data_IF_892815354673
#
_entry.id   IF_892815354673
#
_cell.length_a   1.000
_cell.length_b   1.000
_cell.length_c   1.000
_cell.angle_alpha   90.00
_cell.angle_beta   90.00
_cell.angle_gamma   90.00
#
_symmetry.space_group_name_H-M   'P 1'
#
loop_
_entity.id
_entity.type
_entity.pdbx_description
1 polymer ?
#
# COMPACT_ATOMS: atom_id res chain seq x y z
N UNK A 1 -16.19 -4.48 -44.65
CA UNK A 1 -17.36 -5.15 -43.76
C UNK A 1 -17.02 -4.82 -42.32
N UNK A 2 -16.87 -3.95 -42.05
CA UNK A 2 -16.56 -3.62 -40.33
C UNK A 2 -16.97 -2.65 -39.81
N UNK A 3 -17.39 -1.48 -40.55
CA UNK A 3 -18.03 0.10 -40.44
C UNK A 3 -19.42 0.16 -40.34
N UNK A 4 -20.38 -1.19 -40.92
CA UNK A 4 -21.84 -1.16 -40.69
C UNK A 4 -22.24 -1.29 -39.29
N UNK A 5 -21.80 -2.26 -38.14
CA UNK A 5 -22.10 -3.04 -37.04
C UNK A 5 -22.06 -2.20 -36.62
N UNK A 6 -21.05 -0.94 -36.28
CA UNK A 6 -21.09 -0.20 -35.32
C UNK A 6 -22.31 0.87 -35.29
N UNK A 7 -22.84 1.52 -36.83
CA UNK A 7 -23.85 2.59 -36.89
C UNK A 7 -25.24 2.23 -36.65
N UNK A 8 -25.42 0.35 -36.80
CA UNK A 8 -26.41 -0.11 -36.48
C UNK A 8 -26.75 -0.34 -34.79
N UNK A 9 -25.58 -0.52 -33.88
CA UNK A 9 -25.36 -0.24 -32.51
C UNK A 9 -26.10 1.03 -31.70
N UNK A 10 -25.50 2.09 -32.48
CA UNK A 10 -26.26 2.99 -31.71
C UNK A 10 -27.11 3.74 -32.41
N UNK A 11 -28.26 3.40 -33.32
CA UNK A 11 -29.29 3.76 -34.05
C UNK A 11 -30.37 3.10 -32.62
N UNK A 12 -30.06 2.00 -32.09
CA UNK A 12 -30.93 1.28 -31.10
C UNK A 12 -31.01 1.61 -30.26
N UNK A 13 -30.46 3.08 -29.12
CA UNK A 13 -30.69 3.10 -27.93
C UNK A 13 -31.10 4.75 -27.64
N UNK A 14 -31.62 5.28 -28.52
CA UNK A 14 -32.93 5.99 -28.97
C UNK A 14 -34.63 5.98 -29.33
N UNK A 15 -35.02 5.48 -28.53
CA UNK A 15 -36.52 5.75 -28.27
C UNK A 15 -37.10 4.52 -27.17
N UNK A 16 -37.81 4.98 -26.20
CA UNK A 16 -38.51 4.38 -25.44
C UNK A 16 -39.14 5.63 -24.07
N UNK A 17 -40.31 5.59 -24.40
CA UNK A 17 -40.96 6.57 -23.70
C UNK A 17 -41.65 6.36 -22.14
N UNK A 18 -41.10 7.94 -21.81
CA UNK A 18 -41.44 7.88 -20.10
C UNK A 18 -42.90 7.36 -19.60
N UNK A 19 -43.18 6.61 -18.89
CA UNK A 19 -44.49 6.39 -18.14
C UNK A 19 -44.30 6.41 -16.84
N UNK A 20 -44.68 7.36 -16.22
CA UNK A 20 -45.50 7.54 -14.31
C UNK A 20 -46.04 6.37 -14.40
N UNK A 21 -45.39 5.50 -13.45
CA UNK A 21 -46.32 5.18 -12.42
C UNK A 21 -45.63 5.38 -10.58
N UNK A 22 -46.05 6.31 -9.76
CA UNK A 22 -46.57 6.42 -8.53
C UNK A 22 -46.41 4.94 -8.07
N UNK A 23 -45.67 4.36 -6.85
CA UNK A 23 -46.11 3.83 -5.82
C UNK A 23 -44.70 3.69 -4.52
N UNK A 24 -45.23 4.13 -3.32
CA UNK A 24 -44.63 4.19 -2.55
C UNK A 24 -43.46 2.69 -2.18
N UNK A 25 -42.28 2.62 -2.00
CA UNK A 25 -41.69 1.41 -1.38
C UNK A 25 -40.51 1.94 -0.05
N UNK A 26 -41.28 1.61 1.28
CA UNK A 26 -40.19 1.90 2.16
C UNK A 26 -38.71 1.75 1.94
N UNK A 27 -37.94 3.01 1.94
CA UNK A 27 -36.24 3.13 2.26
C UNK A 27 -35.86 2.13 2.92
N UNK A 28 -35.23 0.78 2.65
CA UNK A 28 -34.22 -0.29 3.57
C UNK A 28 -33.05 0.64 3.50
N UNK A 29 -32.90 1.04 4.70
CA UNK A 29 -31.59 1.64 5.24
C UNK A 29 -30.29 1.11 4.74
N UNK A 30 -30.31 -0.38 4.53
CA UNK A 30 -29.14 -1.07 4.88
C UNK A 30 -28.33 -1.75 3.19
N UNK A 31 -28.64 -0.71 2.08
CA UNK A 31 -27.85 -0.77 1.17
C UNK A 31 -26.48 0.00 1.27
N UNK A 32 -25.24 -0.69 0.93
CA UNK A 32 -24.01 -0.05 0.82
C UNK A 32 -24.06 0.85 -0.27
N UNK A 33 -23.68 1.79 -0.15
CA UNK A 33 -23.90 3.09 -1.00
C UNK A 33 -22.62 2.83 -2.28
N UNK A 34 -22.97 2.66 -3.12
CA UNK A 34 -22.62 2.07 -4.52
C UNK A 34 -21.67 3.11 -5.33
N UNK A 35 -20.76 2.70 -5.09
CA UNK A 35 -19.79 3.19 -6.31
C UNK A 35 -19.82 4.10 -7.60
N UNK A 36 -21.11 3.87 -7.46
CA UNK A 36 -21.76 5.11 -8.21
C UNK A 36 -21.85 6.45 -7.79
N UNK A 37 -21.63 6.93 -6.57
CA UNK A 37 -21.55 8.15 -5.86
C UNK A 37 -19.91 8.39 -6.34
N UNK A 38 -19.11 7.57 -6.48
CA UNK A 38 -17.67 7.87 -6.60
C UNK A 38 -17.22 8.63 -7.35
N UNK A 39 -18.07 8.64 -8.83
CA UNK A 39 -18.16 9.32 -10.20
C UNK A 39 -18.33 10.63 -9.54
N UNK A 40 -19.93 10.78 -9.26
CA UNK A 40 -20.42 12.02 -8.81
C UNK A 40 -19.31 12.44 -8.03
N UNK A 41 -18.96 12.38 -6.82
CA UNK A 41 -17.92 13.00 -6.29
C UNK A 41 -17.26 13.34 -6.43
N UNK A 42 -16.31 12.54 -7.75
CA UNK A 42 -14.99 13.65 -8.61
C UNK A 42 -15.98 14.36 -9.55
N UNK A 43 -16.47 14.00 -9.78
CA UNK A 43 -17.84 15.09 -11.00
C UNK A 43 -18.02 16.54 -10.05
N UNK A 44 -18.59 16.50 -9.04
CA UNK A 44 -18.85 17.58 -8.14
C UNK A 44 -17.60 18.39 -8.05
N UNK A 45 -16.61 17.99 -7.63
CA UNK A 45 -15.51 18.43 -7.11
C UNK A 45 -15.08 19.13 -7.93
N UNK A 46 -15.09 19.03 -9.33
CA UNK A 46 -14.54 19.77 -10.40
C UNK A 46 -15.92 20.90 -10.86
N UNK A 47 -16.94 20.89 -9.99
CA UNK A 47 -18.25 21.80 -10.36
C UNK A 47 -17.51 23.05 -9.06
N UNK A 48 -16.83 22.59 -8.59
CA UNK A 48 -17.01 23.46 -7.36
C UNK A 48 -15.42 24.52 -8.12
N UNK A 49 -15.48 26.27 -7.98
CA UNK A 49 -14.48 26.75 -8.16
C UNK A 49 -13.24 26.40 -7.30
N UNK A 50 -12.17 26.37 -7.39
CA UNK A 50 -10.70 26.11 -6.86
C UNK A 50 -10.31 27.48 -6.16
N UNK A 51 -10.22 27.31 -4.79
CA UNK A 51 -9.87 28.53 -3.75
C UNK A 51 -8.46 28.91 -3.41
N UNK A 52 -8.35 30.21 -3.06
CA UNK A 52 -6.50 29.85 -2.63
C UNK A 52 -6.40 30.03 -1.25
N UNK A 53 -6.57 28.97 -0.45
CA UNK A 53 -6.28 28.83 1.04
C UNK A 53 -4.87 28.92 1.06
N UNK A 54 -4.43 29.86 2.87
CA UNK A 54 -3.37 29.51 3.48
C UNK A 54 -2.62 28.19 3.58
N UNK A 55 -1.21 28.23 3.14
CA UNK A 55 -0.64 27.24 3.91
C UNK A 55 -0.78 26.32 5.22
N UNK A 56 -0.87 27.60 6.28
CA UNK A 56 -0.69 27.30 7.34
C UNK A 56 -2.05 27.12 8.02
N UNK A 57 -3.38 27.02 7.49
CA UNK A 57 -4.30 26.51 7.93
C UNK A 57 -4.66 25.45 7.77
N UNK A 58 -3.82 24.19 6.95
CA UNK A 58 -3.53 22.75 6.60
C UNK A 58 -3.13 21.98 7.18
N UNK A 59 -3.78 21.52 7.83
CA UNK A 59 -3.12 19.92 8.60
C UNK A 59 -2.72 19.01 7.72
N UNK A 60 -1.75 18.17 8.18
CA UNK A 60 -1.52 16.67 7.62
C UNK A 60 -2.75 15.83 8.00
N UNK A 61 -3.17 14.90 7.14
CA UNK A 61 -4.22 13.70 7.29
C UNK A 61 -3.76 12.67 8.00
N UNK A 62 -3.95 12.29 9.04
CA UNK A 62 -3.62 11.02 9.75
C UNK A 62 -3.43 10.12 8.75
N UNK A 63 -3.70 9.73 7.77
CA UNK A 63 -3.58 9.23 6.39
C UNK A 63 -2.30 8.84 6.16
N UNK A 64 -1.37 9.98 6.76
CA UNK A 64 0.34 10.05 5.89
C UNK A 64 0.46 8.81 5.17
N UNK A 65 0.72 8.81 3.49
CA UNK A 65 1.28 8.36 3.39
C UNK A 65 2.93 8.53 3.98
N UNK A 66 3.27 7.40 4.26
CA UNK A 66 5.01 7.87 4.73
C UNK A 66 6.21 7.49 4.18
N UNK A 67 5.97 7.09 2.81
CA UNK A 67 6.77 7.41 2.03
C UNK A 67 7.30 8.58 1.71
N UNK A 68 8.05 8.82 0.88
CA UNK A 68 8.93 10.52 1.24
C UNK A 68 8.28 11.64 -0.01
N UNK A 69 7.84 12.49 0.66
CA UNK A 69 6.80 13.66 -0.32
C UNK A 69 7.99 14.50 -1.10
N UNK A 70 9.27 13.99 -0.37
CA UNK A 70 10.54 14.90 -0.84
C UNK A 70 11.20 14.42 -1.99
N UNK A 71 11.09 13.44 -2.42
CA UNK A 71 11.25 13.14 -3.90
C UNK A 71 10.74 13.79 -4.84
N UNK A 72 11.93 14.38 -5.74
CA UNK A 72 11.29 15.20 -6.99
C UNK A 72 10.73 16.54 -6.89
N UNK A 73 10.51 16.59 -5.36
CA UNK A 73 9.95 18.05 -4.73
C UNK A 73 10.70 19.18 -5.32
N UNK A 74 11.69 19.23 -5.79
CA UNK A 74 12.73 20.30 -6.49
C UNK A 74 11.99 20.67 -7.87
N UNK A 75 11.86 19.67 -8.39
CA UNK A 75 11.30 19.82 -10.13
C UNK A 75 9.78 20.59 -9.76
N UNK A 76 9.21 19.98 -8.76
CA UNK A 76 8.06 20.63 -8.83
C UNK A 76 7.52 21.98 -8.23
N UNK A 77 8.49 22.64 -7.51
CA UNK A 77 8.79 23.66 -6.87
C UNK A 77 9.05 24.39 -7.99
N UNK A 78 9.64 24.39 -8.84
CA UNK A 78 10.28 25.50 -9.58
C UNK A 78 9.09 25.16 -10.86
N UNK A 79 8.74 24.22 -10.93
CA UNK A 79 7.42 24.42 -11.93
C UNK A 79 6.17 25.31 -11.37
N UNK A 80 6.16 24.85 -10.04
CA UNK A 80 5.13 26.10 -9.57
C UNK A 80 5.24 27.78 -9.69
N UNK A 81 6.76 27.64 -9.82
CA UNK A 81 6.98 28.51 -9.13
C UNK A 81 7.05 29.79 -10.60
N UNK A 82 7.40 29.39 -11.66
CA UNK A 82 6.90 29.33 -13.56
C UNK A 82 5.91 29.19 -13.81
N UNK A 83 5.55 28.58 -13.63
CA UNK A 83 4.01 27.85 -14.50
C UNK A 83 3.01 28.68 -13.99
N UNK A 84 2.79 28.92 -12.20
CA UNK A 84 1.55 28.44 -10.92
C UNK A 84 1.18 27.49 -10.63
N UNK A 85 0.76 26.90 -9.59
CA UNK A 85 -0.41 25.40 -9.27
C UNK A 85 -1.18 25.19 -10.58
N UNK A 86 -0.94 24.35 -11.53
CA UNK A 86 -2.13 24.25 -12.75
C UNK A 86 -2.93 23.20 -11.82
N UNK A 87 -2.77 22.22 -11.23
CA UNK A 87 -3.73 21.50 -10.66
C UNK A 87 -4.07 21.24 -9.13
N UNK A 88 -6.03 21.80 -8.97
CA UNK A 88 -5.57 22.27 -7.38
C UNK A 88 -5.45 20.71 -6.05
N UNK A 89 -4.86 20.99 -5.49
CA UNK A 89 -4.94 20.27 -3.90
C UNK A 89 -6.75 20.08 -3.79
N UNK A 90 -7.27 18.55 -3.03
CA UNK A 90 -8.57 18.51 -2.50
C UNK A 90 -7.79 18.60 -0.67
N UNK A 91 -8.83 19.43 -0.16
CA UNK A 91 -9.14 19.81 1.06
C UNK A 91 -10.16 19.21 1.87
N UNK A 92 -10.03 19.18 3.16
CA UNK A 92 -11.52 18.98 3.83
C UNK A 92 -11.90 19.71 4.97
N UNK A 93 -12.98 19.85 5.81
CA UNK A 93 -13.17 20.99 6.89
C UNK A 93 -12.57 19.98 8.03
N UNK A 94 -11.85 20.06 8.82
CA UNK A 94 -10.87 19.77 10.30
C UNK A 94 -12.44 19.25 11.06
N UNK A 95 -12.65 18.42 11.55
CA UNK A 95 -13.33 18.45 12.75
C UNK A 95 -12.55 18.23 14.10
N UNK A 96 -12.21 19.25 15.17
CA UNK A 96 -11.74 19.59 16.12
C UNK A 96 -10.41 20.54 16.21
N UNK A 97 -9.82 20.61 17.18
CA UNK A 97 -9.07 21.75 17.37
C UNK A 97 -7.99 21.51 16.34
N UNK A 98 -6.93 22.73 16.08
CA UNK A 98 -6.17 22.81 15.06
C UNK A 98 -6.00 23.27 13.45
N UNK A 99 -5.40 23.31 12.75
CA UNK A 99 -6.05 24.00 11.32
C UNK A 99 -7.05 23.09 10.74
N UNK A 100 -7.94 24.21 10.15
CA UNK A 100 -9.12 24.48 9.49
C UNK A 100 -9.57 23.90 8.67
N UNK A 101 -8.36 23.18 7.92
CA UNK A 101 -8.27 22.20 7.09
C UNK A 101 -7.18 20.97 6.84
N UNK A 102 -7.97 19.77 6.69
CA UNK A 102 -7.08 18.71 6.24
C UNK A 102 -7.17 18.22 4.58
N UNK A 103 -5.79 18.19 4.77
CA UNK A 103 -5.18 17.38 3.45
C UNK A 103 -6.00 15.93 2.97
N UNK A 104 -6.93 16.12 1.43
CA UNK A 104 -7.30 14.56 1.37
C UNK A 104 -6.28 14.30 -0.14
N UNK A 105 -6.22 15.35 -0.60
CA UNK A 105 -4.81 14.47 -1.77
C UNK A 105 -4.53 15.88 -2.25
N UNK A 106 -2.96 16.02 -2.76
CA UNK A 106 -1.79 16.92 -3.64
C UNK A 106 -0.92 17.61 -2.40
N UNK A 107 -0.76 16.90 -1.67
CA UNK A 107 0.59 17.13 -0.23
C UNK A 107 1.63 17.66 -0.83
N UNK A 108 2.59 17.01 -2.10
CA UNK A 108 3.62 17.12 -2.17
C UNK A 108 3.44 19.22 -2.96
N UNK A 109 2.12 19.38 -3.91
CA UNK A 109 1.88 20.33 -4.46
C UNK A 109 1.30 21.30 -2.93
N UNK A 110 0.85 21.40 -1.50
CA UNK A 110 0.99 21.50 -0.46
C UNK A 110 2.22 22.43 -0.24
N UNK A 111 3.44 20.98 -0.13
CA UNK A 111 4.73 21.43 0.40
C UNK A 111 5.59 22.09 -0.37
N UNK A 112 5.07 22.12 -1.87
CA UNK A 112 6.32 23.50 -2.74
C UNK A 112 5.22 24.65 -2.01
N UNK A 113 3.83 24.58 -2.12
CA UNK A 113 3.69 26.11 -1.83
C UNK A 113 4.02 26.89 -0.62
N UNK A 114 4.17 25.68 0.08
CA UNK A 114 4.58 26.48 1.65
C UNK A 114 6.11 26.47 1.51
N UNK A 115 7.20 25.98 0.74
CA UNK A 115 8.17 26.08 0.39
C UNK A 115 8.69 28.19 -0.32
N UNK A 116 7.53 27.79 -1.15
CA UNK A 116 7.38 29.27 -1.87
C UNK A 116 6.69 30.03 -0.99
N UNK A 117 6.29 30.12 0.50
CA UNK A 117 5.26 31.16 1.01
C UNK A 117 4.40 31.69 0.02
N UNK A 118 3.38 30.76 -0.88
CA UNK A 118 2.58 31.48 -1.31
C UNK A 118 1.11 30.29 -0.58
N UNK A 119 -0.08 31.19 -1.23
CA UNK A 119 -1.40 30.23 -1.15
C UNK A 119 -1.56 29.22 -2.14
N UNK A 120 -2.07 28.22 -1.41
CA UNK A 120 -2.37 26.84 -2.38
C UNK A 120 -4.14 27.13 -2.96
N UNK A 121 -3.73 26.49 -4.31
CA UNK A 121 -5.19 26.31 -5.31
C UNK A 121 -5.74 24.85 -4.72
N UNK A 122 -6.78 25.12 -4.02
CA UNK A 122 -7.51 24.11 -3.65
C UNK A 122 -9.37 24.01 -3.83
N UNK A 123 -9.43 22.87 -3.92
CA UNK A 123 -11.04 22.44 -3.27
C UNK A 123 -11.31 21.70 -1.76
N UNK A 124 -12.26 22.89 -1.71
CA UNK A 124 -12.52 22.56 -0.37
C UNK A 124 -13.92 21.96 -0.21
N UNK A 125 -14.14 20.88 0.47
CA UNK A 125 -15.32 19.90 0.46
C UNK A 125 -15.55 19.68 1.89
N UNK A 126 -17.07 19.75 1.85
CA UNK A 126 -17.14 19.16 3.04
C UNK A 126 -17.53 17.34 3.23
N UNK A 127 -16.90 16.94 3.78
CA UNK A 127 -16.41 15.19 3.78
C UNK A 127 -16.29 14.67 4.90
N UNK A 128 -16.70 13.06 5.31
CA UNK A 128 -16.31 12.60 6.36
C UNK A 128 -15.23 11.80 5.83
N UNK A 129 -14.79 10.90 6.86
CA UNK A 129 -13.17 10.53 7.06
C UNK A 129 -13.02 9.33 5.49
N UNK A 130 -14.07 9.10 6.02
CA UNK A 130 -14.45 7.80 4.92
C UNK A 130 -14.36 8.09 2.98
N UNK A 131 -15.56 9.01 3.36
CA UNK A 131 -15.00 9.64 1.52
C UNK A 131 -13.62 10.48 1.30
N UNK A 132 -13.12 10.67 2.21
CA UNK A 132 -11.98 11.53 2.35
C UNK A 132 -10.81 10.42 1.82
N UNK A 133 -11.17 8.48 2.66
CA UNK A 133 -10.26 7.77 2.51
C UNK A 133 -10.61 7.40 0.75
N UNK A 134 -11.48 7.06 0.38
CA UNK A 134 -11.78 6.78 -0.85
C UNK A 134 -11.41 7.82 -2.25
N UNK A 135 -12.00 9.28 -1.50
CA UNK A 135 -11.15 10.50 -2.65
C UNK A 135 -9.55 9.81 -3.01
N UNK A 136 -8.95 9.75 -1.72
CA UNK A 136 -7.29 9.87 -1.92
C UNK A 136 -7.04 8.61 -2.75
N UNK A 137 -7.55 7.58 -2.38
CA UNK A 137 -7.57 6.29 -3.04
C UNK A 137 -7.64 6.23 -4.61
N UNK A 138 -8.71 7.10 -4.88
CA UNK A 138 -9.16 7.39 -6.56
C UNK A 138 -8.14 8.03 -7.22
N UNK A 139 -7.80 9.14 -6.67
CA UNK A 139 -6.67 9.96 -7.00
C UNK A 139 -5.56 9.51 -7.10
N UNK A 140 -4.95 8.06 -6.27
CA UNK A 140 -4.13 7.71 -6.48
C UNK A 140 -4.08 6.61 -7.26
N UNK A 141 -5.10 5.97 -7.59
CA UNK A 141 -5.23 4.73 -8.85
C UNK A 141 -5.19 5.35 -9.76
N UNK A 142 -5.29 6.30 -10.35
CA UNK A 142 -4.99 7.09 -11.39
C UNK A 142 -3.45 7.44 -11.56
N UNK A 143 -2.71 7.29 -10.84
CA UNK A 143 -1.55 7.29 -10.56
C UNK A 143 -1.06 6.10 -11.27
N UNK A 144 -0.31 5.67 -12.26
CA UNK A 144 0.61 4.06 -12.62
C UNK A 144 1.38 3.49 -12.15
N UNK A 145 1.93 4.05 -11.03
CA UNK A 145 3.07 4.58 -10.27
C UNK A 145 3.23 3.91 -8.61
N UNK A 146 2.17 3.42 -8.12
CA UNK A 146 2.01 2.94 -7.16
C UNK A 146 2.56 2.07 -6.64
N UNK A 147 3.63 1.98 -6.00
CA UNK A 147 4.89 0.39 -5.82
C UNK A 147 3.61 -0.67 -4.71
N UNK A 148 4.22 -2.16 -5.23
CA UNK A 148 3.48 -3.20 -4.39
C UNK A 148 3.52 -2.47 -2.78
N UNK A 149 4.17 -2.30 -2.18
CA UNK A 149 4.00 -1.97 -0.89
C UNK A 149 3.26 -0.86 -0.35
N UNK A 150 3.20 -0.16 -1.12
CA UNK A 150 2.17 1.57 -1.34
C UNK A 150 0.73 1.21 -1.07
N UNK A 151 0.65 0.04 -1.95
CA UNK A 151 -0.98 -0.57 -2.05
C UNK A 151 -1.24 -1.43 -1.08
N UNK A 152 -0.31 -2.11 -0.28
CA UNK A 152 -0.18 -2.94 0.78
C UNK A 152 -0.45 -1.89 1.96
N UNK A 153 0.51 -1.27 2.26
CA UNK A 153 0.15 -0.44 3.18
C UNK A 153 -1.27 0.47 3.19
N UNK A 154 -1.38 0.67 2.45
CA UNK A 154 -3.04 1.17 1.51
C UNK A 154 -4.32 0.68 2.10
N UNK A 155 -3.95 -0.98 1.68
CA UNK A 155 -5.01 -1.64 2.01
C UNK A 155 -5.08 -2.09 3.15
N UNK A 156 -4.53 -2.12 3.92
CA UNK A 156 -4.71 -2.48 5.35
C UNK A 156 -5.05 -1.23 5.75
N UNK A 157 -4.21 0.10 5.55
CA UNK A 157 -5.44 1.30 6.57
C UNK A 157 -6.64 1.05 5.94
N UNK A 158 -7.16 0.74 5.04
CA UNK A 158 -8.66 0.99 4.67
C UNK A 158 -9.33 -0.26 5.46
N UNK A 159 -8.49 -1.45 5.67
CA UNK A 159 -9.28 -2.27 6.26
C UNK A 159 -9.29 -1.85 8.09
N UNK A 160 -8.18 -1.65 8.44
CA UNK A 160 -8.63 -1.03 10.09
C UNK A 160 -9.90 0.13 9.83
N UNK A 161 -9.84 1.16 9.04
CA UNK A 161 -11.23 2.17 8.49
C UNK A 161 -12.18 1.24 8.70
N UNK A 162 -12.27 -0.23 8.66
CA UNK A 162 -13.55 -0.55 8.28
C UNK A 162 -14.29 -1.00 7.22
N UNK A 163 -13.30 -1.07 6.17
CA UNK A 163 -13.67 -1.10 4.80
C UNK A 163 -13.86 -2.60 4.95
N UNK A 164 -14.97 -2.98 4.23
CA UNK A 164 -14.68 -4.45 3.70
C UNK A 164 -13.54 -5.05 2.24
N UNK A 165 -13.49 -6.59 2.66
CA UNK A 165 -12.24 -6.49 1.55
C UNK A 165 -12.41 -6.64 0.09
N UNK A 166 -14.11 -6.55 -0.11
CA UNK A 166 -14.77 -5.83 -1.39
C UNK A 166 -14.80 -4.90 -1.73
N UNK A 167 -14.53 -4.01 -1.11
CA UNK A 167 -14.75 -2.03 -1.26
C UNK A 167 -13.50 -2.03 -1.52
N UNK A 168 -12.88 -2.29 -0.54
CA UNK A 168 -10.72 -2.62 -0.81
C UNK A 168 -10.91 -2.91 -2.06
N UNK A 169 -11.25 -3.92 -2.66
CA UNK A 169 -10.56 -4.84 -3.87
C UNK A 169 -11.25 -4.33 -5.24
N UNK A 170 -12.39 -3.21 -4.90
CA UNK A 170 -13.12 -2.59 -5.70
C UNK A 170 -12.29 -1.28 -6.00
N UNK A 171 -11.50 -0.45 -4.69
CA UNK A 171 -11.25 0.94 -4.92
C UNK A 171 -9.98 0.71 -5.16
N UNK A 172 -9.10 -0.87 -4.59
CA UNK A 172 -7.42 -0.55 -5.48
C UNK A 172 -7.25 -1.25 -6.98
N UNK A 173 -9.16 -1.39 -7.56
CA UNK A 173 -8.68 -2.32 -8.77
C UNK A 173 -8.45 -4.00 -8.75
N UNK A 174 -8.23 -4.39 -7.75
CA UNK A 174 -7.02 -5.36 -7.50
C UNK A 174 -8.52 -7.02 -7.25
N UNK A 175 -8.17 -7.97 -7.48
CA UNK A 175 -8.86 -9.15 -7.40
C UNK A 175 -8.91 -9.92 -5.65
N UNK A 176 -9.81 -10.38 -5.41
CA UNK A 176 -9.42 -11.10 -3.92
C UNK A 176 -8.14 -11.55 -3.69
N UNK A 177 -7.51 -12.81 -4.36
CA UNK A 177 -6.35 -12.77 -4.53
C UNK A 177 -5.25 -12.03 -3.84
N UNK A 178 -5.19 -10.99 -5.05
CA UNK A 178 -4.57 -9.94 -4.97
C UNK A 178 -3.92 -9.03 -3.94
N UNK A 179 -5.91 -8.56 -3.27
CA UNK A 179 -5.63 -8.17 -2.55
C UNK A 179 -5.52 -9.11 -1.19
N UNK A 180 -5.76 -10.17 -0.75
CA UNK A 180 -5.21 -11.32 0.18
C UNK A 180 -3.67 -11.23 0.28
N UNK A 181 -3.10 -11.25 -0.69
CA UNK A 181 -0.94 -10.85 -0.78
C UNK A 181 -0.76 -9.78 -0.28
N UNK A 182 -1.60 -8.56 -1.00
CA UNK A 182 -1.01 -6.84 -0.17
C UNK A 182 -1.38 -7.19 1.35
N UNK A 183 -2.22 -7.37 1.49
CA UNK A 183 -2.71 -7.51 2.94
C UNK A 183 -1.87 -8.25 4.08
N UNK A 184 -1.69 -9.25 3.13
CA UNK A 184 -0.60 -10.15 4.36
C UNK A 184 1.31 -9.67 4.28
N UNK A 185 1.52 -9.19 3.19
CA UNK A 185 2.50 -8.58 2.86
C UNK A 185 2.42 -7.30 4.28
N UNK A 186 2.17 -6.90 4.22
CA UNK A 186 1.78 -5.27 5.45
C UNK A 186 1.19 -5.84 6.97
N UNK A 187 0.69 -7.08 7.00
CA UNK A 187 0.59 -7.40 8.45
C UNK A 187 1.56 -8.04 8.81
N UNK A 188 2.62 -8.77 7.59
CA UNK A 188 3.02 -10.07 8.24
C UNK A 188 4.46 -9.58 8.18
N UNK A 189 5.17 -8.64 7.41
CA UNK A 189 6.16 -7.96 7.76
C UNK A 189 6.04 -6.58 8.62
N UNK A 190 7.32 -6.86 9.66
CA UNK A 190 7.38 -5.04 10.01
C UNK A 190 7.31 -4.07 10.13
N UNK A 191 6.57 -3.15 10.29
CA UNK A 191 6.21 -1.81 9.89
C UNK A 191 7.74 -1.60 9.58
N UNK A 192 8.92 -1.18 10.51
CA UNK A 192 9.80 -0.72 10.34
C UNK A 192 10.91 -0.74 9.66
N UNK A 193 10.78 -2.30 8.96
CA UNK A 193 11.37 -2.50 7.88
C UNK A 193 10.73 -2.37 6.16
N UNK A 194 9.73 -2.16 6.86
CA UNK A 194 8.88 -1.14 5.08
C UNK A 194 9.51 -0.40 5.15
N UNK A 195 9.24 0.39 6.28
CA UNK A 195 10.32 1.54 6.08
C UNK A 195 10.95 2.45 6.21
N UNK A 196 11.96 1.49 6.52
CA UNK A 196 13.76 1.66 6.39
C UNK A 196 13.85 0.83 4.72
N UNK A 197 13.27 -0.03 4.19
CA UNK A 197 13.54 -0.33 2.62
C UNK A 197 12.89 0.96 1.80
N UNK A 198 11.72 1.44 1.90
CA UNK A 198 11.14 2.23 0.89
C UNK A 198 10.33 1.62 -0.16
N UNK A 199 9.28 2.26 -0.46
CA UNK A 199 8.62 2.24 -1.54
C UNK A 199 9.05 1.20 -3.07
N UNK A 200 10.57 0.90 -2.96
CA UNK A 200 10.95 -0.02 -3.99
C UNK A 200 9.80 0.00 -5.37
N UNK A 201 9.62 0.95 -5.91
CA UNK A 201 8.81 0.80 -6.98
C UNK A 201 9.43 -0.44 -7.99
N UNK A 202 10.83 -0.93 -8.20
CA UNK A 202 10.97 -1.48 -8.59
C UNK A 202 11.48 -2.51 -8.87
N UNK A 203 10.79 -2.84 -7.72
CA UNK A 203 11.12 -4.70 -6.97
C UNK A 203 9.64 -4.93 -7.41
N UNK A 204 8.64 -4.67 -7.99
CA UNK A 204 7.40 -5.41 -8.11
C UNK A 204 7.16 -6.55 -6.76
N UNK A 205 5.81 -7.26 -7.02
CA UNK A 205 5.85 -8.18 -6.21
C UNK A 205 5.99 -9.31 -5.51
N UNK A 206 6.77 -9.84 -6.27
CA UNK A 206 7.79 -11.45 -5.92
C UNK A 206 8.21 -11.04 -4.60
N UNK A 207 9.64 -10.25 -4.74
CA UNK A 207 10.47 -9.78 -3.79
C UNK A 207 9.54 -9.62 -2.56
N UNK A 208 8.52 -9.12 -2.23
CA UNK A 208 8.13 -8.80 -1.02
C UNK A 208 6.99 -10.14 -0.86
N UNK A 209 6.69 -10.26 -1.70
CA UNK A 209 6.13 -12.01 -0.88
C UNK A 209 6.81 -13.18 -0.35
N UNK A 210 8.84 -13.33 -0.88
CA UNK A 210 9.57 -13.86 -0.44
C UNK A 210 9.75 -13.58 0.61
N UNK A 211 9.98 -12.08 0.83
CA UNK A 211 10.14 -11.47 2.69
C UNK A 211 9.25 -11.91 3.28
N UNK A 212 8.18 -11.85 3.20
CA UNK A 212 7.06 -12.44 3.91
C UNK A 212 7.39 -13.45 4.01
N UNK A 213 7.40 -14.83 3.51
CA UNK A 213 8.02 -16.10 3.47
C UNK A 213 8.58 -16.46 4.61
N UNK A 214 10.08 -15.25 4.42
CA UNK A 214 10.76 -15.59 4.89
C UNK A 214 10.65 -15.39 6.51
N UNK A 215 9.85 -14.05 6.79
CA UNK A 215 10.11 -13.65 8.16
C UNK A 215 8.41 -14.39 9.36
N UNK A 216 8.29 -15.21 7.90
CA UNK A 216 7.08 -16.21 8.61
C UNK A 216 7.37 -17.42 9.46
N UNK A 217 8.75 -18.07 9.25
CA UNK A 217 9.22 -18.78 9.06
C UNK A 217 9.11 -19.36 10.59
N UNK A 218 9.09 -20.22 10.79
CA UNK A 218 9.21 -20.78 12.78
C UNK A 218 10.68 -20.18 13.09
N UNK A 219 11.86 -20.42 12.37
CA UNK A 219 13.19 -19.82 13.19
C UNK A 219 13.15 -18.56 12.27
N UNK A 220 12.86 -17.56 12.05
CA UNK A 220 13.21 -16.33 11.72
C UNK A 220 13.13 -15.51 12.41
N UNK A 221 14.55 -14.43 12.62
CA UNK A 221 15.26 -14.02 13.29
C UNK A 221 14.20 -12.99 14.00
N UNK A 222 13.82 -12.55 15.46
CA UNK A 222 13.41 -11.16 15.56
C UNK A 222 13.33 -10.04 14.57
N UNK A 223 12.04 -9.41 15.13
CA UNK A 223 11.68 -7.92 14.49
C UNK A 223 12.66 -6.94 14.12
N UNK A 224 13.43 -7.14 15.24
CA UNK A 224 14.82 -6.00 15.72
C UNK A 224 16.03 -6.40 15.25
N UNK A 225 15.98 -8.07 15.06
CA UNK A 225 16.92 -8.44 14.31
C UNK A 225 16.65 -8.84 13.03
N UNK A 226 15.92 -8.51 11.91
CA UNK A 226 15.29 -8.23 10.96
C UNK A 226 15.76 -6.58 10.44
N UNK A 227 15.30 -5.85 11.54
CA UNK A 227 15.45 -4.34 10.83
C UNK A 227 17.27 -3.86 10.62
N UNK A 228 17.83 -4.85 12.05
CA UNK A 228 19.21 -4.76 11.65
C UNK A 228 19.87 -5.32 10.53
N UNK A 229 19.48 -5.84 10.06
CA UNK A 229 20.08 -6.80 8.68
C UNK A 229 19.68 -5.74 7.09
N UNK A 230 18.53 -4.74 7.23
CA UNK A 230 18.12 -4.03 6.16
C UNK A 230 19.66 -2.78 6.43
N UNK A 231 20.36 -2.98 4.75
CA UNK A 231 20.90 -1.78 4.51
C UNK A 231 21.14 -0.50 5.08
N UNK A 232 21.92 0.17 5.51
CA UNK A 232 21.42 1.93 5.73
C UNK A 232 21.40 2.59 4.21
N UNK A 233 22.39 2.42 3.18
CA UNK A 233 22.52 2.75 1.57
C UNK A 233 21.94 1.80 1.27
N UNK A 234 21.89 2.43 -0.22
CA UNK A 234 21.39 1.75 -1.66
C UNK A 234 20.27 2.45 -1.96
N UNK A 235 19.44 1.94 -3.25
CA UNK A 235 18.32 2.16 -3.26
C UNK A 235 17.31 1.07 -2.96
N UNK A 236 16.06 1.34 -2.78
CA UNK A 236 14.35 0.58 -2.08
C UNK A 236 14.63 -0.87 -2.32
N UNK A 237 15.02 -0.82 -3.74
CA UNK A 237 15.23 -2.64 -5.03
C UNK A 237 16.31 -3.08 -4.29
N UNK A 238 17.26 -2.31 -4.08
CA UNK A 238 18.45 -3.43 -3.28
C UNK A 238 18.12 -3.32 -1.77
N UNK A 239 18.12 -2.45 -1.13
CA UNK A 239 17.60 -2.83 0.39
C UNK A 239 16.90 -4.13 0.41
N UNK A 240 15.88 -4.42 -0.58
CA UNK A 240 15.00 -5.23 -0.25
C UNK A 240 15.43 -6.60 -0.61
N UNK A 241 15.97 -6.44 -1.77
CA UNK A 241 16.97 -7.83 -2.49
C UNK A 241 18.22 -8.46 -1.22
N UNK A 242 18.71 -7.32 -1.06
CA UNK A 242 20.05 -7.81 -0.04
C UNK A 242 19.57 -8.24 1.75
N UNK A 243 18.36 -7.64 1.99
CA UNK A 243 17.41 -7.74 3.08
C UNK A 243 17.18 -9.76 3.03
N UNK A 244 16.31 -10.22 1.71
CA UNK A 244 16.33 -11.47 1.09
C UNK A 244 17.50 -11.98 1.73
N UNK A 245 18.31 -11.93 0.62
CA UNK A 245 19.38 -12.68 0.83
C UNK A 245 20.12 -12.97 1.99
N UNK A 246 20.30 -11.97 3.02
CA UNK A 246 20.75 -12.11 4.63
C UNK A 246 19.44 -13.26 5.08
N UNK A 247 18.76 -13.01 4.90
CA UNK A 247 17.55 -13.96 5.80
C UNK A 247 17.48 -15.06 4.96
N UNK A 248 17.79 -15.40 3.80
CA UNK A 248 17.97 -16.59 3.01
C UNK A 248 19.00 -17.31 3.71
N UNK A 249 20.49 -16.83 3.71
CA UNK A 249 21.28 -17.59 4.09
C UNK A 249 21.13 -17.60 6.14
N UNK A 250 20.57 -17.21 6.55
CA UNK A 250 20.40 -17.16 7.74
C UNK A 250 19.24 -18.61 8.24
N UNK A 251 18.59 -18.76 7.08
CA UNK A 251 17.67 -19.61 6.90
C UNK A 251 18.05 -21.10 6.26
N UNK A 252 19.15 -20.86 5.82
CA UNK A 252 20.07 -22.48 5.29
C UNK A 252 20.92 -22.52 6.68
N UNK A 253 21.28 -21.98 7.02
CA UNK A 253 22.53 -21.97 8.30
C UNK A 253 21.21 -22.64 9.24
N UNK A 254 20.55 -22.69 9.57
CA UNK A 254 19.68 -22.80 10.69
C UNK A 254 19.55 -24.27 10.22
N UNK A 255 18.82 -24.40 9.01
CA UNK A 255 18.83 -25.86 8.64
C UNK A 255 19.67 -27.00 8.52
N UNK A 256 20.63 -26.34 8.01
CA UNK A 256 22.08 -27.30 8.31
C UNK A 256 22.86 -27.71 9.35
N UNK A 257 22.06 -26.93 10.49
CA UNK A 257 22.38 -26.87 11.76
C UNK A 257 21.62 -28.05 12.34
N UNK A 258 20.53 -27.93 12.09
CA UNK A 258 18.63 -28.57 12.54
C UNK A 258 19.41 -30.36 11.99
N UNK A 259 20.14 -30.45 10.68
CA UNK A 259 20.57 -31.66 9.85
C UNK A 259 21.29 -32.07 10.30
N UNK A 260 22.55 -31.53 11.10
CA UNK A 260 23.38 -31.90 11.29
C UNK A 260 23.26 -32.22 12.72
N UNK A 261 22.11 -31.87 13.66
CA UNK A 261 22.27 -32.41 15.27
C UNK A 261 21.28 -33.17 15.13
N UNK A 262 20.34 -33.70 14.01
CA UNK A 262 19.70 -34.82 13.35
C UNK A 262 20.50 -36.48 13.48
N UNK A 263 21.75 -35.88 12.43
CA UNK A 263 22.81 -37.05 12.58
C UNK A 263 24.15 -36.64 13.28
N UNK A 264 23.12 -37.48 14.81
CA UNK A 264 23.85 -37.62 15.97
C UNK A 264 25.20 -38.85 15.47
N UNK A 265 26.15 -38.21 16.71
CA UNK A 265 27.95 -38.98 16.20
C UNK A 265 27.51 -41.03 16.02
N UNK A 266 27.72 -41.04 14.94
CA UNK A 266 27.88 -42.39 14.66
C UNK A 266 28.64 -42.78 15.75
N UNK A 267 27.72 -44.41 16.37
CA UNK A 267 28.66 -45.20 17.48
C UNK A 267 29.75 -45.51 17.01
N UNK A 268 30.88 -44.78 17.36
CA UNK A 268 32.08 -45.61 17.55
C UNK A 268 32.58 -46.92 17.50
N UNK A 269 33.03 -47.72 16.25
CA UNK A 269 33.30 -48.80 16.54
C UNK A 269 34.06 -49.59 17.47
N UNK A 270 33.11 -50.44 17.95
CA UNK A 270 33.76 -51.56 19.30
C UNK A 270 34.64 -52.08 18.61
N UNK A 271 36.05 -51.63 19.36
CA UNK A 271 36.93 -51.72 18.89
C UNK A 271 37.16 -53.67 19.75
N UNK A 272 37.46 -54.44 19.09
CA UNK A 272 37.21 -56.27 19.78
C UNK A 272 38.54 -56.43 20.79
N UNK A 273 38.55 -56.33 21.96
CA UNK A 273 39.50 -57.02 22.78
C UNK A 273 39.66 -58.06 22.46
N UNK A 274 41.62 -58.20 22.52
CA UNK A 274 42.35 -59.79 22.09
C UNK A 274 41.91 -60.30 23.32
N UNK A 275 41.46 -61.84 23.02
CA UNK A 275 41.15 -63.21 24.01
C UNK A 275 42.58 -63.33 24.71
N UNK A 276 42.71 -62.70 26.02
CA UNK A 276 44.32 -63.52 26.57
C UNK A 276 43.92 -64.71 26.79
N UNK A 277 44.39 -65.35 26.39
CA UNK A 277 44.06 -67.06 26.51
C UNK A 277 45.19 -67.36 27.58
N UNK A 278 44.65 -67.52 28.91
CA UNK A 278 45.44 -68.51 30.09
C UNK A 278 45.62 -69.59 30.03
N UNK A 279 47.00 -69.94 30.01
CA UNK A 279 47.29 -71.62 29.80
C UNK A 279 47.58 -71.77 31.62
N UNK A 280 46.41 -72.80 31.57
CA UNK A 280 47.37 -73.79 33.02
C UNK A 280 48.03 -74.50 32.67
N UNK A 281 48.95 -74.84 33.24
CA UNK A 281 50.03 -75.72 33.62
C UNK A 281 49.35 -76.26 35.08
N UNK A 282 49.54 -77.84 34.79
CA UNK A 282 49.57 -78.53 36.06
C UNK A 282 51.08 -78.73 37.10
#
# INVERSE_FOLDING_TARGET
>A
MKRDLLAKSLAQMGSKPLVAAEAGSKVDESSPRSLKSMSDVLSQVSAQAAQDVDVNEIGDSEIADRFDVSEGLDDLIESIRTSGQQLPALLRYRRGPGPRYEVVYGRRRIAACRVLGIKVKAYVKEMDHREALVSQALENSARLERSFIEQAIFATKLEDQGFTRAEIGDVLAVDKGTLSKLIGVARDVPDAVIYKIGAAHEAGRRPWLELRRLVKTENAPSDSSVLLLVPEEGTAAEKLSALIDALQKVADAQQNAAESAAKGPSPAPLNQMPATSVAFRS
#
